data_IF_047581265219
#
_entry.id   IF_047581265219
#
_cell.length_a   1.000
_cell.length_b   1.000
_cell.length_c   1.000
_cell.angle_alpha   90.00
_cell.angle_beta   90.00
_cell.angle_gamma   90.00
#
_symmetry.space_group_name_H-M   'P 1'
#
loop_
_entity.id
_entity.type
_entity.pdbx_description
1 polymer ?
#
# COMPACT_ATOMS: atom_id res chain seq x y z
N UNK A 1 -53.20 8.44 72.71
CA UNK A 1 -51.65 7.92 73.27
C UNK A 1 -50.89 6.71 72.66
N UNK A 2 -49.53 6.71 72.39
CA UNK A 2 -48.50 5.74 72.10
C UNK A 2 -48.25 5.83 70.24
N UNK A 3 -46.99 6.50 70.25
CA UNK A 3 -45.96 6.05 68.90
C UNK A 3 -45.72 5.26 68.58
N UNK A 4 -45.82 4.86 66.88
CA UNK A 4 -44.89 4.28 66.83
C UNK A 4 -43.90 4.28 65.33
N UNK A 5 -42.94 4.94 65.57
CA UNK A 5 -42.23 5.10 64.48
C UNK A 5 -40.93 4.31 63.93
N UNK A 6 -41.80 4.05 62.38
CA UNK A 6 -40.79 3.22 61.74
C UNK A 6 -39.62 4.09 61.12
N UNK A 7 -38.28 4.01 61.18
CA UNK A 7 -37.19 4.61 60.36
C UNK A 7 -37.39 3.58 58.99
N UNK A 8 -37.57 4.23 57.89
CA UNK A 8 -37.13 3.92 56.39
C UNK A 8 -35.97 4.25 56.07
N UNK A 9 -34.87 3.70 56.06
CA UNK A 9 -33.41 3.65 55.68
C UNK A 9 -33.12 4.16 53.81
N UNK A 10 -33.52 5.02 53.51
CA UNK A 10 -32.87 5.22 52.42
C UNK A 10 -31.70 4.79 51.78
N UNK A 11 -31.17 3.44 50.65
CA UNK A 11 -30.11 3.62 50.59
C UNK A 11 -29.90 4.19 49.17
N UNK A 12 -29.38 4.84 49.12
CA UNK A 12 -28.69 5.96 48.10
C UNK A 12 -28.27 5.09 47.11
N UNK A 13 -29.05 4.49 45.76
CA UNK A 13 -27.95 3.99 45.09
C UNK A 13 -27.02 5.33 44.29
N UNK A 14 -25.77 5.58 44.56
CA UNK A 14 -24.44 6.25 43.68
C UNK A 14 -24.45 5.75 42.37
N UNK A 15 -25.56 5.61 41.38
CA UNK A 15 -24.78 5.59 39.73
C UNK A 15 -23.10 5.91 39.58
N UNK A 16 -22.24 5.63 39.45
CA UNK A 16 -21.09 5.88 39.08
C UNK A 16 -21.08 5.82 37.64
N UNK A 17 -21.64 6.88 36.40
CA UNK A 17 -21.27 6.26 35.28
C UNK A 17 -20.03 6.90 35.12
N UNK A 18 -19.37 5.49 34.74
CA UNK A 18 -18.17 5.81 33.93
C UNK A 18 -18.20 6.12 32.75
N UNK A 19 -18.13 7.50 32.30
CA UNK A 19 -18.01 7.58 31.01
C UNK A 19 -16.34 6.80 30.51
N UNK A 20 -16.08 6.16 29.94
CA UNK A 20 -15.09 5.48 28.98
C UNK A 20 -15.33 6.23 27.80
N UNK A 21 -13.65 7.25 28.02
CA UNK A 21 -13.51 7.72 27.49
C UNK A 21 -12.84 7.29 26.15
N UNK A 22 -13.62 6.39 25.55
CA UNK A 22 -13.08 6.26 23.86
C UNK A 22 -12.05 7.21 23.57
N UNK A 23 -10.51 7.20 23.85
CA UNK A 23 -9.69 8.24 23.65
C UNK A 23 -9.62 8.18 21.77
N UNK A 24 -10.17 9.11 20.93
CA UNK A 24 -10.47 9.45 19.63
C UNK A 24 -8.59 9.77 19.30
N UNK A 25 -8.36 8.41 17.88
CA UNK A 25 -7.84 8.56 17.64
C UNK A 25 -7.14 9.72 17.11
N UNK A 26 -5.81 10.29 17.08
CA UNK A 26 -5.60 11.31 16.70
C UNK A 26 -5.91 11.49 14.63
N UNK A 27 -6.99 12.58 14.50
CA UNK A 27 -7.02 12.12 12.97
C UNK A 27 -5.32 12.91 12.22
N UNK A 28 -5.20 12.31 11.50
CA UNK A 28 -3.49 13.11 10.84
C UNK A 28 -3.70 14.10 9.89
N UNK A 29 -3.19 15.15 9.98
CA UNK A 29 -3.47 16.39 8.78
C UNK A 29 -4.21 15.93 7.46
N UNK A 30 -5.06 16.25 7.24
CA UNK A 30 -5.52 15.91 5.84
C UNK A 30 -4.73 16.18 4.60
N UNK A 31 -3.55 15.38 4.42
CA UNK A 31 -2.94 15.44 3.02
C UNK A 31 -3.52 16.17 1.88
N UNK A 32 -3.04 16.53 0.84
CA UNK A 32 -3.84 17.15 -0.36
C UNK A 32 -4.87 15.59 -0.75
N UNK A 33 -6.28 16.58 -1.21
CA UNK A 33 -7.30 15.43 -2.10
C UNK A 33 -7.12 15.16 -3.58
N UNK A 34 -6.09 14.28 -4.06
CA UNK A 34 -5.79 15.46 -5.64
C UNK A 34 -6.33 13.96 -6.57
N UNK A 35 -6.54 14.10 -7.62
CA UNK A 35 -7.27 13.46 -8.83
C UNK A 35 -5.75 13.01 -9.51
N UNK A 36 -5.38 12.22 -9.75
CA UNK A 36 -4.64 11.32 -10.58
C UNK A 36 -4.65 10.10 -11.37
N UNK A 37 -3.57 9.17 -11.28
CA UNK A 37 -3.44 7.95 -11.74
C UNK A 37 -2.58 6.92 -10.68
N UNK A 38 -3.32 5.92 -10.69
CA UNK A 38 -2.35 4.64 -10.19
C UNK A 38 -0.96 4.59 -10.52
N UNK A 39 -0.03 4.77 -9.99
CA UNK A 39 1.57 5.08 -10.41
C UNK A 39 1.70 3.50 -10.43
N UNK A 40 1.50 2.28 -10.23
CA UNK A 40 1.84 1.10 -10.82
C UNK A 40 0.56 0.14 -10.35
N UNK A 41 0.91 -1.22 -10.88
CA UNK A 41 0.11 -2.44 -10.34
C UNK A 41 0.14 -2.56 -8.74
N UNK A 42 -0.95 -2.61 -8.38
CA UNK A 42 -1.64 -2.94 -7.15
C UNK A 42 -2.10 -3.94 -6.54
N UNK A 43 -2.52 -4.64 -5.55
CA UNK A 43 -3.18 -5.95 -5.32
C UNK A 43 -4.37 -5.29 -4.38
N UNK A 44 -5.59 -5.45 -5.03
CA UNK A 44 -6.37 -5.60 -4.62
C UNK A 44 -7.21 -7.05 -3.53
N UNK A 45 -7.59 -6.38 -2.18
CA UNK A 45 -8.34 -7.67 -2.04
C UNK A 45 -10.10 -7.10 -1.56
N UNK A 46 -10.45 -7.30 -2.22
CA UNK A 46 -11.92 -6.22 -2.75
C UNK A 46 -12.15 -5.27 -1.99
N UNK A 47 -12.17 -4.14 -1.11
CA UNK A 47 -12.03 -3.29 -0.99
C UNK A 47 -10.58 -2.29 0.03
N UNK A 48 -9.46 -2.93 -0.26
CA UNK A 48 -8.49 -3.04 0.76
C UNK A 48 -7.18 -3.47 -0.12
N UNK A 49 -6.18 -2.58 0.04
CA UNK A 49 -4.73 -2.58 -0.61
C UNK A 49 -3.58 -2.50 0.56
N UNK A 50 -2.92 -3.40 0.50
CA UNK A 50 -1.69 -2.86 1.82
C UNK A 50 -0.39 -2.64 0.80
N UNK A 51 0.37 -1.98 1.43
CA UNK A 51 1.86 -1.39 0.57
C UNK A 51 2.34 -2.14 0.47
N UNK A 52 2.76 -3.33 0.90
CA UNK A 52 3.36 -4.79 0.72
C UNK A 52 2.70 -5.48 -0.39
N UNK A 53 1.54 -5.10 -0.98
CA UNK A 53 1.07 -5.55 -2.59
C UNK A 53 1.67 -7.29 -2.90
N UNK A 54 1.47 -8.11 -1.42
CA UNK A 54 1.23 -9.61 -1.67
C UNK A 54 0.30 -10.11 -2.74
N UNK A 55 1.16 -11.14 -3.45
CA UNK A 55 0.65 -11.93 -4.24
C UNK A 55 -0.45 -13.25 -3.82
N UNK A 56 -1.42 -13.17 -2.70
CA UNK A 56 -1.88 -13.75 -1.76
C UNK A 56 -3.55 -14.71 -3.22
N UNK A 57 -3.58 -15.49 -2.39
CA UNK A 57 -4.78 -15.69 -3.03
C UNK A 57 -6.14 -15.02 -2.55
N UNK A 58 -7.30 -14.64 -3.89
CA UNK A 58 -7.86 -13.80 -3.45
C UNK A 58 -7.86 -12.49 -4.04
N UNK A 59 -6.54 -11.93 -4.06
CA UNK A 59 -6.19 -10.88 -4.36
C UNK A 59 -6.64 -10.77 -6.05
N UNK A 60 -6.66 -9.15 -6.52
CA UNK A 60 -6.95 -8.84 -7.84
C UNK A 60 -6.25 -7.95 -8.34
N UNK A 61 -5.27 -8.13 -9.45
CA UNK A 61 -4.57 -6.16 -9.82
C UNK A 61 -5.77 -5.75 -9.93
N UNK A 62 -5.19 -4.29 -9.70
CA UNK A 62 -5.35 -2.75 -10.16
C UNK A 62 -4.45 -2.51 -10.78
N UNK A 63 -5.22 -2.07 -12.13
CA UNK A 63 -3.28 -1.87 -13.05
C UNK A 63 -2.96 -0.10 -12.81
N UNK A 64 -1.42 -0.34 -13.20
CA UNK A 64 -0.82 0.70 -13.60
C UNK A 64 -1.59 1.72 -14.55
N UNK A 65 -1.32 3.15 -14.01
CA UNK A 65 -2.48 4.22 -14.72
C UNK A 65 -3.93 3.68 -14.25
N UNK A 66 -4.49 3.31 -13.46
CA UNK A 66 -6.06 3.74 -13.28
C UNK A 66 -6.33 4.96 -12.81
N UNK A 67 -7.26 5.51 -13.58
CA UNK A 67 -7.97 7.04 -12.49
C UNK A 67 -7.58 6.56 -11.38
N UNK A 68 -7.41 7.74 -10.77
CA UNK A 68 -7.47 7.64 -9.23
C UNK A 68 -7.67 8.81 -8.53
N UNK A 69 -8.54 8.74 -7.29
CA UNK A 69 -8.81 10.06 -6.61
C UNK A 69 -8.75 9.68 -4.88
N UNK A 70 -7.95 11.06 -4.33
CA UNK A 70 -7.66 10.26 -2.99
C UNK A 70 -8.68 11.35 -2.50
N UNK A 71 -9.61 10.64 -1.39
CA UNK A 71 -11.05 10.86 -1.10
C UNK A 71 -10.69 11.20 0.78
N UNK A 72 -9.75 10.19 1.15
CA UNK A 72 -9.79 10.87 2.68
C UNK A 72 -8.44 10.53 2.82
N UNK A 73 -7.93 10.76 4.20
CA UNK A 73 -6.93 10.38 5.06
C UNK A 73 -7.25 10.08 6.24
N UNK A 74 -6.75 8.67 7.07
CA UNK A 74 -7.16 8.03 8.34
C UNK A 74 -6.35 7.51 8.57
N UNK A 75 -5.45 8.12 9.88
CA UNK A 75 -4.71 6.86 10.51
C UNK A 75 -3.36 6.71 10.06
N UNK A 76 -3.46 5.19 9.40
CA UNK A 76 -2.39 4.43 8.53
C UNK A 76 -3.52 4.23 7.12
N UNK A 77 -4.22 4.90 6.76
CA UNK A 77 -5.08 4.62 5.37
C UNK A 77 -5.02 5.88 4.73
N UNK A 78 -4.59 5.53 3.92
CA UNK A 78 -5.61 7.11 2.61
C UNK A 78 -7.10 6.31 1.92
N UNK A 79 -7.92 7.04 1.81
CA UNK A 79 -8.80 6.25 0.76
C UNK A 79 -8.64 6.71 -0.50
N UNK A 80 -9.40 6.11 -1.53
CA UNK A 80 -9.16 6.81 -2.65
C UNK A 80 -9.88 6.03 -3.60
N UNK A 81 -10.82 6.77 -4.59
CA UNK A 81 -11.54 6.20 -5.58
C UNK A 81 -10.79 5.41 -6.82
N UNK A 82 -10.59 4.50 -7.21
CA UNK A 82 -9.34 4.05 -8.36
C UNK A 82 -11.02 3.18 -9.53
N UNK A 83 -10.72 4.47 -10.31
CA UNK A 83 -12.05 4.09 -11.75
C UNK A 83 -13.49 3.98 -11.27
N UNK A 84 -14.22 5.04 -9.97
CA UNK A 84 -15.54 4.28 -9.65
C UNK A 84 -15.50 3.42 -8.32
N UNK A 85 -14.33 2.98 -8.08
CA UNK A 85 -13.83 1.69 -7.50
C UNK A 85 -13.84 2.31 -5.43
N UNK A 86 -14.14 2.21 -4.88
CA UNK A 86 -13.77 3.05 -3.27
C UNK A 86 -12.71 1.75 -3.19
N UNK A 87 -11.35 2.11 -2.71
CA UNK A 87 -10.53 1.65 -1.95
C UNK A 87 -9.45 1.78 -1.09
N UNK A 88 -9.31 1.33 0.13
CA UNK A 88 -8.36 1.41 1.17
C UNK A 88 -7.50 1.06 1.04
N UNK A 89 -6.40 2.24 1.10
CA UNK A 89 -4.66 1.83 1.24
C UNK A 89 -4.14 1.46 2.64
N UNK A 90 -3.33 1.08 2.89
CA UNK A 90 -2.90 0.55 4.12
C UNK A 90 -1.51 1.19 4.42
N UNK A 91 -1.00 1.81 4.55
CA UNK A 91 0.66 2.01 5.27
C UNK A 91 1.26 1.17 6.58
N UNK A 92 0.81 -0.37 5.88
CA UNK A 92 1.49 -1.55 7.10
C UNK A 92 3.12 -1.33 7.30
N UNK A 93 3.71 -0.89 5.97
CA UNK A 93 5.39 -1.25 6.32
C UNK A 93 5.73 -0.15 6.42
N UNK A 94 5.54 0.90 5.30
CA UNK A 94 5.98 2.40 5.11
C UNK A 94 5.54 3.53 5.95
N UNK A 95 6.03 2.78 7.20
CA UNK A 95 5.38 4.03 8.43
C UNK A 95 6.43 5.30 8.84
N UNK A 96 7.58 4.98 8.11
CA UNK A 96 8.96 6.08 8.44
C UNK A 96 8.13 6.68 7.72
N UNK A 97 7.78 7.34 6.68
CA UNK A 97 7.21 8.29 5.88
C UNK A 97 5.83 8.61 6.45
N UNK A 98 5.93 10.35 6.12
CA UNK A 98 4.10 11.09 6.66
C UNK A 98 3.48 10.27 5.64
N UNK A 99 1.74 10.28 5.70
CA UNK A 99 1.05 9.26 5.15
C UNK A 99 0.62 10.48 3.72
N UNK A 100 0.70 11.79 4.05
CA UNK A 100 0.29 12.28 2.96
C UNK A 100 1.95 11.59 1.46
N UNK A 101 2.65 11.91 2.34
CA UNK A 101 4.06 10.98 1.31
C UNK A 101 4.03 9.96 0.97
N UNK A 102 3.20 9.32 1.51
CA UNK A 102 3.02 7.69 1.22
C UNK A 102 2.06 7.74 0.19
N UNK A 103 0.84 8.56 0.18
CA UNK A 103 -0.35 8.69 -0.66
C UNK A 103 0.15 9.45 -2.05
N UNK A 104 1.24 9.96 -1.99
CA UNK A 104 1.48 10.67 -3.19
C UNK A 104 2.65 9.70 -3.88
N UNK A 105 3.22 8.46 -3.13
CA UNK A 105 3.84 7.89 -3.84
C UNK A 105 2.45 6.37 -4.82
N UNK A 106 1.71 6.44 -4.36
CA UNK A 106 0.63 5.49 -5.28
C UNK A 106 -0.88 6.52 -6.30
N UNK A 107 -1.00 7.95 -5.90
CA UNK A 107 -1.74 8.39 -6.66
C UNK A 107 -0.73 9.86 -7.21
N UNK A 108 -0.21 9.51 -9.03
CA UNK A 108 0.39 10.33 -9.52
C UNK A 108 -0.30 11.53 -10.12
N UNK A 109 -0.02 12.33 -10.35
CA UNK A 109 -0.73 13.55 -11.10
C UNK A 109 -0.37 13.43 -12.66
N UNK A 110 0.73 12.72 -13.61
CA UNK A 110 0.53 12.30 -14.59
C UNK A 110 0.22 10.85 -15.02
N UNK A 111 -0.04 10.53 -15.90
CA UNK A 111 -0.81 9.17 -16.61
C UNK A 111 0.56 8.33 -16.58
N UNK A 112 0.83 7.32 -15.70
CA UNK A 112 2.32 6.36 -16.09
C UNK A 112 2.14 6.06 -17.56
N UNK A 113 0.72 5.51 -18.06
CA UNK A 113 0.44 4.76 -19.47
C UNK A 113 1.61 5.75 -20.25
N UNK A 114 1.44 6.98 -20.41
CA UNK A 114 2.11 8.35 -21.10
C UNK A 114 3.51 7.73 -21.40
N UNK A 115 4.26 7.00 -20.30
CA UNK A 115 5.57 6.91 -20.07
C UNK A 115 5.64 5.89 -20.63
N UNK A 116 5.23 4.25 -20.33
CA UNK A 116 5.00 3.39 -20.64
C UNK A 116 4.91 3.24 -22.33
N UNK A 117 4.13 3.81 -22.95
CA UNK A 117 4.10 4.04 -24.37
C UNK A 117 5.18 3.98 -24.78
N UNK A 118 6.31 5.14 -24.51
CA UNK A 118 7.54 4.77 -24.77
C UNK A 118 8.63 4.12 -24.48
N UNK A 119 8.62 2.93 -23.66
CA UNK A 119 9.03 1.55 -23.12
C UNK A 119 9.09 1.40 -24.37
N UNK A 120 10.14 0.27 -24.18
CA UNK A 120 11.03 -1.24 -25.44
C UNK A 120 9.34 -1.90 -25.20
N UNK A 121 8.60 -2.47 -26.36
CA UNK A 121 7.38 -3.67 -25.61
C UNK A 121 7.77 -4.82 -24.59
N UNK A 122 8.38 -5.40 -24.85
CA UNK A 122 9.43 -6.46 -23.37
C UNK A 122 9.10 -5.59 -22.17
N UNK A 123 9.71 -4.66 -21.73
CA UNK A 123 9.18 -4.03 -20.93
C UNK A 123 7.92 -3.73 -20.35
N UNK A 124 7.33 -3.15 -21.49
CA UNK A 124 5.33 -2.62 -21.01
C UNK A 124 4.95 -3.99 -21.06
N UNK A 125 5.49 -5.32 -21.67
CA UNK A 125 4.78 -6.84 -21.63
C UNK A 125 5.03 -7.28 -20.00
N UNK A 126 6.79 -7.00 -20.01
CA UNK A 126 5.98 -7.14 -18.00
C UNK A 126 5.48 -6.47 -17.44
N UNK A 127 5.61 -4.98 -17.63
CA UNK A 127 5.11 -4.23 -16.34
C UNK A 127 4.06 -4.76 -16.51
N UNK A 128 2.63 -5.02 -17.46
CA UNK A 128 1.38 -5.19 -17.44
C UNK A 128 1.44 -6.81 -16.86
N UNK A 129 2.12 -7.75 -16.94
CA UNK A 129 2.13 -8.94 -16.72
C UNK A 129 2.57 -9.04 -15.08
N UNK A 130 3.09 -7.73 -14.22
CA UNK A 130 3.29 -7.85 -12.95
C UNK A 130 4.68 -8.39 -13.03
N UNK A 131 5.79 -7.90 -13.82
CA UNK A 131 7.11 -9.07 -13.77
C UNK A 131 8.09 -7.86 -13.64
N UNK A 132 9.53 -8.63 -13.05
CA UNK A 132 10.39 -7.79 -13.87
C UNK A 132 11.27 -8.42 -14.41
N UNK A 133 12.25 -7.73 -15.59
CA UNK A 133 13.46 -8.56 -15.85
C UNK A 133 14.69 -7.33 -16.08
N UNK A 134 15.94 -8.48 -15.93
CA UNK A 134 17.01 -7.60 -15.95
C UNK A 134 17.04 -5.87 -17.48
N UNK A 135 17.41 -5.19 -16.77
CA UNK A 135 17.85 -4.11 -17.66
C UNK A 135 16.24 -2.87 -17.92
N UNK A 136 15.87 -3.04 -16.34
CA UNK A 136 14.53 -2.30 -15.80
C UNK A 136 15.11 -1.14 -15.48
N UNK A 137 14.43 -0.23 -15.02
CA UNK A 137 15.03 0.80 -14.30
C UNK A 137 14.28 0.47 -13.31
N UNK A 138 14.52 1.53 -12.29
CA UNK A 138 13.61 1.50 -10.99
C UNK A 138 11.99 2.31 -11.44
N UNK A 139 12.02 2.65 -12.24
CA UNK A 139 10.60 3.50 -12.35
C UNK A 139 9.86 2.56 -13.03
N UNK A 140 10.49 1.66 -13.51
CA UNK A 140 10.05 0.30 -14.67
C UNK A 140 9.57 0.03 -13.58
N UNK A 141 10.26 -0.98 -12.75
CA UNK A 141 10.15 -1.97 -11.35
C UNK A 141 8.87 -1.24 -10.56
N UNK A 142 9.06 0.09 -10.12
CA UNK A 142 8.29 0.33 -9.26
C UNK A 142 6.26 0.65 -10.10
N UNK A 143 6.44 0.78 -11.65
CA UNK A 143 5.04 0.59 -12.17
C UNK A 143 4.56 -0.76 -12.30
N UNK A 144 5.58 -1.93 -12.77
CA UNK A 144 5.73 -3.22 -12.83
C UNK A 144 4.97 -3.46 -11.01
N UNK A 145 5.29 -3.48 -10.05
CA UNK A 145 5.51 -4.49 -8.87
C UNK A 145 5.05 -3.66 -7.47
N UNK A 146 4.99 -2.10 -7.73
CA UNK A 146 5.00 -1.19 -6.58
C UNK A 146 5.74 -0.82 -5.65
N UNK A 147 6.07 -0.06 -4.67
CA UNK A 147 7.18 0.40 -4.28
C UNK A 147 7.55 -0.62 -2.83
N UNK A 148 8.54 -0.25 -3.02
CA UNK A 148 8.99 -1.41 -1.73
C UNK A 148 8.91 -0.87 -0.26
N UNK A 149 8.49 -1.84 0.54
CA UNK A 149 7.86 -0.85 2.38
C UNK A 149 8.97 -0.41 2.44
N UNK A 150 8.80 1.03 2.92
CA UNK A 150 10.31 1.77 3.55
C UNK A 150 10.70 1.47 4.94
N UNK A 151 10.19 0.55 5.40
CA UNK A 151 10.78 -0.14 6.78
C UNK A 151 11.94 -0.57 6.48
N UNK A 152 11.67 -1.78 5.47
CA UNK A 152 13.23 -2.72 4.40
C UNK A 152 13.83 -1.55 3.34
N UNK A 153 13.52 -0.56 3.01
CA UNK A 153 13.74 0.00 2.01
C UNK A 153 13.56 2.04 2.03
N UNK A 154 14.47 2.20 2.88
CA UNK A 154 14.35 3.98 3.17
C UNK A 154 15.07 4.53 2.43
N UNK A 155 16.00 4.07 1.29
CA UNK A 155 16.50 4.83 0.07
C UNK A 155 16.00 3.75 -0.88
N UNK A 156 15.53 4.99 -1.75
CA UNK A 156 14.71 4.26 -3.30
C UNK A 156 16.28 4.22 -4.17
N UNK A 157 16.80 5.29 -3.67
CA UNK A 157 18.24 4.95 -4.24
C UNK A 157 19.39 3.51 -4.03
N UNK A 158 19.04 3.32 -3.25
CA UNK A 158 19.95 1.94 -2.50
C UNK A 158 19.94 0.80 -3.93
N UNK A 159 21.47 0.30 -3.69
CA UNK A 159 21.80 -0.86 -4.91
C UNK A 159 20.83 -1.83 -5.22
N UNK A 160 19.88 -2.35 -3.58
CA UNK A 160 19.30 -3.53 -3.52
C UNK A 160 17.94 -3.09 -3.06
N UNK A 161 16.66 -3.60 -3.69
CA UNK A 161 15.49 -3.40 -3.21
C UNK A 161 14.73 -4.53 -2.60
N UNK A 162 14.22 -4.83 -1.35
CA UNK A 162 13.40 -6.10 -0.32
C UNK A 162 12.19 -5.77 -0.79
N UNK A 163 11.23 -7.38 -1.46
CA UNK A 163 9.93 -7.24 -1.42
C UNK A 163 9.54 -8.81 -1.61
N UNK A 164 8.50 -8.85 -1.00
CA UNK A 164 7.83 -9.68 -0.76
C UNK A 164 6.85 -10.49 -1.76
N UNK A 165 6.40 -11.48 -2.00
CA UNK A 165 5.41 -12.29 -2.82
C UNK A 165 4.25 -12.94 -1.43
N UNK A 166 4.49 -13.05 -0.53
CA UNK A 166 3.52 -13.52 0.86
C UNK A 166 4.86 -13.30 1.82
N UNK A 167 4.09 -13.98 2.85
CA UNK A 167 5.10 -13.80 4.56
C UNK A 167 6.45 -14.30 4.42
N UNK A 168 6.51 -15.37 3.56
CA UNK A 168 7.43 -15.94 3.67
C UNK A 168 8.65 -16.19 2.09
N UNK A 169 7.80 -15.63 1.25
CA UNK A 169 8.30 -15.91 -0.24
C UNK A 169 9.11 -14.16 -0.55
N UNK A 170 10.52 -14.15 0.15
CA UNK A 170 11.20 -12.78 -0.23
C UNK A 170 12.13 -12.63 -1.21
N UNK A 171 12.17 -11.57 -2.25
CA UNK A 171 12.76 -11.47 -3.10
C UNK A 171 13.34 -10.30 -3.10
N UNK A 172 14.62 -9.87 -3.65
CA UNK A 172 15.60 -9.26 -4.01
C UNK A 172 15.63 -8.25 -5.44
N UNK A 173 15.49 -6.98 -5.84
CA UNK A 173 16.01 -6.83 -7.05
C UNK A 173 17.05 -5.76 -7.12
N UNK A 174 18.75 -6.66 -7.31
CA UNK A 174 19.47 -5.38 -7.57
C UNK A 174 19.75 -4.79 -9.03
N UNK A 175 20.20 -3.34 -8.38
CA UNK A 175 20.56 -2.43 -9.69
C UNK A 175 21.98 -2.16 -9.31
N UNK A 176 22.35 -1.94 -11.24
CA UNK A 176 23.49 -1.53 -11.25
C UNK A 176 23.66 0.05 -11.27
N UNK A 177 24.95 0.02 -11.37
CA UNK A 177 25.41 1.52 -10.88
C UNK A 177 24.88 2.60 -11.98
N UNK A 178 23.86 2.70 -13.36
CA UNK A 178 23.16 2.98 -13.96
C UNK A 178 21.73 2.83 -13.34
N UNK A 179 21.51 2.58 -11.85
CA UNK A 179 19.97 2.48 -12.15
C UNK A 179 18.95 0.85 -12.34
N UNK A 180 19.70 0.44 -13.18
CA UNK A 180 19.31 -0.79 -13.79
C UNK A 180 19.52 -1.71 -13.47
N UNK A 181 17.66 -2.55 -13.48
CA UNK A 181 18.23 -3.84 -12.76
C UNK A 181 18.87 -5.22 -13.45
N UNK A 182 19.92 -5.24 -12.72
CA UNK A 182 20.98 -5.86 -12.62
C UNK A 182 20.56 -7.80 -12.89
N UNK A 183 20.11 -7.64 -11.18
CA UNK A 183 19.64 -9.60 -10.99
C UNK A 183 18.47 -9.19 -10.50
N UNK A 184 17.49 -10.50 -10.45
CA UNK A 184 16.41 -10.91 -8.99
C UNK A 184 16.67 -11.95 -7.98
N UNK A 185 17.23 -12.07 -7.13
CA UNK A 185 17.32 -13.19 -6.10
C UNK A 185 16.44 -13.14 -5.78
N UNK A 186 16.52 -14.47 -4.97
CA UNK A 186 15.06 -14.80 -3.50
C UNK A 186 14.46 -16.14 -3.86
N UNK A 187 13.43 -16.34 -2.61
CA UNK A 187 12.83 -17.97 -2.59
C UNK A 187 12.18 -18.50 -4.46
N UNK A 188 12.49 -19.57 -4.75
CA UNK A 188 12.16 -19.92 -6.17
C UNK A 188 10.55 -19.33 -5.89
N UNK A 189 10.10 -19.76 -5.27
CA UNK A 189 8.22 -19.43 -4.94
C UNK A 189 7.91 -17.95 -5.53
N UNK A 190 8.79 -17.16 -4.76
CA UNK A 190 8.95 -15.66 -5.11
C UNK A 190 9.18 -15.40 -6.58
N UNK A 191 10.00 -15.97 -7.41
CA UNK A 191 11.49 -15.86 -8.19
C UNK A 191 10.20 -16.37 -9.40
N UNK A 192 9.44 -17.44 -9.08
CA UNK A 192 8.26 -17.83 -10.54
C UNK A 192 7.05 -16.77 -10.57
N UNK A 193 6.80 -15.91 -9.44
CA UNK A 193 5.90 -15.21 -9.54
C UNK A 193 6.13 -13.16 -9.84
N UNK A 194 7.38 -13.54 -9.69
CA UNK A 194 7.84 -12.27 -10.45
C UNK A 194 8.95 -12.14 -11.58
N UNK A 195 9.34 -13.16 -11.79
CA UNK A 195 10.40 -12.72 -13.07
C UNK A 195 9.81 -13.01 -14.45
N UNK A 196 10.05 -12.34 -15.13
CA UNK A 196 9.26 -12.06 -16.92
C UNK A 196 10.16 -13.43 -17.24
N UNK A 197 9.10 -13.80 -17.98
CA UNK A 197 10.00 -15.21 -18.84
C UNK A 197 10.70 -14.59 -20.08
N UNK A 198 12.59 -14.77 -20.01
CA UNK A 198 13.12 -14.74 -20.79
C UNK A 198 12.10 -14.74 -22.80
N UNK A 199 12.43 -13.44 -23.36
CA UNK A 199 11.46 -13.24 -25.12
C UNK A 199 12.24 -14.31 -25.24
N UNK A 200 11.22 -15.28 -25.76
CA UNK A 200 11.56 -15.82 -26.61
C UNK A 200 11.94 -15.38 -28.06
N UNK A 201 12.85 -15.97 -28.77
CA UNK A 201 13.81 -15.43 -29.71
C UNK A 201 12.81 -15.09 -31.26
#
# INVERSE_FOLDING_TARGET
MSKRLAAAALLAVTAVSATVAHAQRPTPPAGPLINGYLCCNMRTYGSSISDINYDEQGTRIVAVGTPARITAYDFRWFDADLAGKPQRIKNDYSRNITLPAFAQRYVVTEDPKQKMAAFAPAVREAILAVKVMPGMTREQVLMAIGYPVASENPSLDAPVWRYWRDSWSEFQVSFDDKGLVKTVVGDPVALSRVLAAPAQP
#
